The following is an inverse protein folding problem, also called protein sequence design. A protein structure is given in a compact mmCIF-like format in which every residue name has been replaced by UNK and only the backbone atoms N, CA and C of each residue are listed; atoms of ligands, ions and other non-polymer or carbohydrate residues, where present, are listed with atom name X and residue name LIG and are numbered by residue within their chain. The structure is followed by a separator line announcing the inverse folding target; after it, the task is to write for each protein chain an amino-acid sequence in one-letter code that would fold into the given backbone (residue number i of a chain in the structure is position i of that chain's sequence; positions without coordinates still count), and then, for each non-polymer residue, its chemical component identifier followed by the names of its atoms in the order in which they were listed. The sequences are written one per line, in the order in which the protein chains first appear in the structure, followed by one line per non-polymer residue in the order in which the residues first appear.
data_IF_740473268910
#
_entry.id   IF_740473268910
#
_cell.length_a   1.000
_cell.length_b   1.000
_cell.length_c   1.000
_cell.angle_alpha   90.00
_cell.angle_beta   90.00
_cell.angle_gamma   90.00
#
_symmetry.space_group_name_H-M   'P 1'
#
loop_
_entity.id
_entity.type
_entity.pdbx_description
1 polymer ?
#
# COMPACT_ATOMS: atom_id res chain seq x y z
N UNK A 1 -4.56 -2.55 -16.06
CA UNK A 1 -6.07 -2.29 -16.12
C UNK A 1 -6.19 -0.68 -15.76
N UNK A 2 -7.07 -0.19 -16.32
CA UNK A 2 -6.29 0.79 -16.03
C UNK A 2 -7.97 1.61 -14.97
N UNK A 3 -9.28 0.42 -15.38
CA UNK A 3 -10.63 0.64 -15.04
C UNK A 3 -11.28 -0.80 -14.83
N UNK A 4 -12.09 -1.03 -13.64
CA UNK A 4 -12.88 -2.39 -13.49
C UNK A 4 -14.21 -1.77 -13.63
N UNK A 5 -15.33 -2.69 -13.92
CA UNK A 5 -16.99 -2.68 -14.05
C UNK A 5 -17.28 -3.29 -12.66
N UNK A 6 -17.77 -2.79 -11.24
CA UNK A 6 -18.42 -3.33 -10.28
C UNK A 6 -19.51 -2.85 -10.01
N UNK A 7 -20.15 -3.17 -9.58
CA UNK A 7 -21.99 -2.94 -9.09
C UNK A 7 -22.55 -1.89 -10.20
N UNK A 8 -22.47 -2.00 -11.40
CA UNK A 8 -22.90 -1.63 -12.46
C UNK A 8 -22.44 0.02 -12.57
N UNK A 9 -21.17 -0.08 -12.17
CA UNK A 9 -20.25 1.22 -11.92
C UNK A 9 -18.62 1.14 -12.30
N UNK A 10 -18.47 1.92 -13.38
CA UNK A 10 -16.75 2.15 -13.75
C UNK A 10 -16.01 2.61 -12.75
N UNK A 11 -15.14 2.01 -12.34
CA UNK A 11 -14.30 2.40 -10.81
C UNK A 11 -12.66 2.82 -11.73
N UNK A 12 -12.20 3.68 -10.92
CA UNK A 12 -10.61 3.92 -11.47
C UNK A 12 -9.71 2.88 -10.50
N UNK A 13 -8.62 2.24 -11.38
CA UNK A 13 -7.74 1.41 -10.90
C UNK A 13 -6.61 1.98 -10.62
N UNK A 14 -5.77 2.29 -9.63
CA UNK A 14 -4.31 2.75 -9.58
C UNK A 14 -2.98 2.14 -10.17
N UNK A 15 -2.73 2.33 -11.16
CA UNK A 15 -1.69 1.76 -12.06
C UNK A 15 -0.64 1.22 -11.30
N UNK A 16 0.00 1.52 -10.19
CA UNK A 16 0.80 1.04 -9.37
C UNK A 16 0.60 0.22 -8.11
N UNK A 17 -0.72 0.89 -7.26
CA UNK A 17 -1.03 -0.17 -6.53
C UNK A 17 -2.01 -1.34 -6.68
N UNK A 18 -2.65 -0.78 -7.93
CA UNK A 18 -3.74 -1.97 -8.12
C UNK A 18 -5.10 -1.43 -7.59
N UNK A 19 -5.26 -0.66 -6.66
CA UNK A 19 -6.01 -0.13 -5.68
C UNK A 19 -7.18 0.64 -6.46
N UNK A 20 -8.50 0.01 -6.11
CA UNK A 20 -9.82 0.64 -6.78
C UNK A 20 -9.67 2.23 -6.09
N UNK A 21 -9.81 3.25 -6.82
CA UNK A 21 -10.17 4.40 -6.28
C UNK A 21 -11.35 5.24 -6.04
N UNK A 22 -12.47 4.43 -5.31
CA UNK A 22 -13.78 5.35 -4.91
C UNK A 22 -13.91 6.40 -4.65
N UNK A 23 -15.04 6.64 -5.75
CA UNK A 23 -15.54 8.20 -5.95
C UNK A 23 -14.28 8.93 -6.96
N UNK A 24 -13.15 8.52 -7.26
CA UNK A 24 -12.53 9.45 -8.63
C UNK A 24 -13.06 8.98 -9.57
N UNK A 25 -13.43 10.40 -10.61
CA UNK A 25 -14.12 10.01 -11.94
C UNK A 25 -12.84 10.53 -13.09
N UNK A 26 -12.89 10.25 -14.31
CA UNK A 26 -12.34 10.66 -15.36
C UNK A 26 -12.51 12.25 -15.66
N UNK A 27 -12.17 13.06 -16.13
CA UNK A 27 -12.37 14.15 -16.45
C UNK A 27 -12.86 13.98 -17.54
N UNK A 28 -13.52 15.54 -17.99
CA UNK A 28 -13.74 15.95 -19.58
C UNK A 28 -15.12 15.19 -20.39
N UNK A 29 -15.97 14.25 -19.63
CA UNK A 29 -16.47 13.53 -20.59
C UNK A 29 -16.24 11.62 -20.91
N UNK A 30 -15.07 11.77 -20.52
CA UNK A 30 -13.92 10.50 -20.40
C UNK A 30 -14.99 9.11 -19.77
N UNK A 31 -14.74 9.46 -18.36
CA UNK A 31 -15.99 8.47 -17.48
C UNK A 31 -16.99 8.00 -18.30
N UNK A 32 -18.04 9.21 -18.21
CA UNK A 32 -18.98 9.16 -19.33
C UNK A 32 -18.89 8.04 -20.48
N UNK A 33 -18.18 8.18 -21.25
CA UNK A 33 -17.57 7.68 -22.40
C UNK A 33 -17.54 6.18 -21.97
N UNK A 34 -16.99 5.92 -21.13
CA UNK A 34 -16.57 4.56 -20.46
C UNK A 34 -17.45 3.95 -20.10
N UNK A 35 -18.57 4.82 -19.18
CA UNK A 35 -19.56 4.25 -18.76
C UNK A 35 -20.73 3.71 -20.18
N UNK A 36 -20.95 4.66 -21.22
CA UNK A 36 -21.38 4.20 -22.43
C UNK A 36 -20.61 2.54 -22.93
N UNK A 37 -19.53 2.97 -22.99
CA UNK A 37 -18.88 1.33 -23.56
C UNK A 37 -19.12 0.58 -23.35
N UNK A 38 -19.07 0.47 -21.44
CA UNK A 38 -19.50 -0.69 -20.84
C UNK A 38 -21.15 -1.12 -20.67
N UNK A 39 -21.62 -0.54 -21.08
CA UNK A 39 -23.32 -0.35 -21.24
C UNK A 39 -23.95 -0.55 -19.57
N UNK A 40 -23.41 0.80 -18.77
CA UNK A 40 -23.13 0.75 -17.33
C UNK A 40 -23.60 2.42 -17.31
N UNK A 41 -25.00 2.40 -16.46
CA UNK A 41 -25.39 3.86 -15.75
C UNK A 41 -24.42 4.84 -15.72
N UNK A 42 -24.94 5.62 -16.75
CA UNK A 42 -24.10 6.89 -16.83
C UNK A 42 -24.62 8.02 -15.83
N UNK A 43 -23.78 7.96 -15.41
CA UNK A 43 -23.86 8.97 -14.07
C UNK A 43 -23.53 11.01 -14.12
N UNK A 44 -24.03 11.58 -14.02
CA UNK A 44 -24.05 12.99 -14.44
C UNK A 44 -22.86 13.80 -14.13
N UNK A 45 -21.73 14.57 -14.87
CA UNK A 45 -20.61 15.35 -15.03
C UNK A 45 -20.81 15.90 -13.50
N UNK A 46 -19.54 15.63 -12.68
CA UNK A 46 -19.64 16.29 -11.68
C UNK A 46 -18.68 18.02 -12.12
N UNK A 47 -18.77 19.02 -11.60
CA UNK A 47 -18.40 19.93 -11.58
C UNK A 47 -18.03 20.41 -10.26
N UNK A 48 -16.54 20.67 -10.49
CA UNK A 48 -15.74 21.10 -9.22
C UNK A 48 -16.14 23.00 -9.40
N UNK A 49 -16.57 22.87 -8.08
CA UNK A 49 -16.84 24.52 -8.10
C UNK A 49 -15.45 25.26 -7.34
N UNK A 50 -15.09 24.20 -6.11
CA UNK A 50 -13.63 25.21 -5.34
C UNK A 50 -12.24 23.89 -5.47
N UNK A 51 -11.45 24.29 -4.57
CA UNK A 51 -10.38 23.04 -4.63
C UNK A 51 -10.05 24.43 -3.54
N UNK A 52 -9.45 23.08 -2.18
CA UNK A 52 -8.30 23.56 -1.27
C UNK A 52 -7.65 22.63 -1.06
N UNK A 53 -6.50 22.93 -1.07
CA UNK A 53 -5.05 22.32 -0.41
C UNK A 53 -5.25 21.72 0.93
N UNK A 54 -4.94 20.58 1.42
CA UNK A 54 -4.41 19.98 2.63
C UNK A 54 -3.91 21.26 3.53
N UNK A 55 -2.94 21.77 3.11
CA UNK A 55 -2.00 22.67 3.95
C UNK A 55 -3.02 24.05 4.62
N UNK A 56 -3.93 24.72 3.49
CA UNK A 56 -4.71 25.54 3.18
C UNK A 56 -6.01 24.91 4.65
N UNK A 57 -7.05 24.03 4.30
CA UNK A 57 -7.57 23.39 5.01
C UNK A 57 -7.34 23.44 6.61
N UNK A 58 -6.09 22.63 6.88
CA UNK A 58 -5.82 22.52 8.30
C UNK A 58 -5.11 23.97 9.14
N UNK A 59 -4.59 24.60 8.22
CA UNK A 59 -4.50 26.15 8.78
C UNK A 59 -5.99 26.89 8.95
N UNK A 60 -7.20 26.11 8.65
CA UNK A 60 -8.09 26.90 9.23
C UNK A 60 -8.73 26.50 10.58
N UNK A 61 -7.88 25.43 11.34
CA UNK A 61 -8.08 25.24 12.33
C UNK A 61 -7.67 25.93 13.81
N UNK A 62 -7.94 26.22 14.80
CA UNK A 62 -7.27 27.36 15.82
C UNK A 62 -6.32 26.53 16.16
N UNK A 63 -6.20 25.16 16.49
CA UNK A 63 -5.46 24.17 17.17
C UNK A 63 -5.70 22.98 16.95
N UNK A 64 -3.97 22.26 16.08
CA UNK A 64 -4.02 21.04 15.38
C UNK A 64 -2.98 20.57 16.23
N UNK A 65 -3.14 18.94 16.22
CA UNK A 65 -1.95 17.68 16.62
C UNK A 65 -2.07 16.88 15.85
N UNK A 66 -0.90 16.04 15.66
CA UNK A 66 -1.29 14.76 15.11
C UNK A 66 -0.04 14.11 15.55
N UNK A 67 0.13 12.51 15.45
CA UNK A 67 0.73 11.52 15.48
C UNK A 67 1.24 10.53 14.36
N UNK A 68 2.66 10.43 14.23
CA UNK A 68 3.32 9.69 13.25
C UNK A 68 4.30 9.36 13.74
N UNK A 69 5.00 8.08 13.21
CA UNK A 69 6.49 7.12 13.02
C UNK A 69 7.52 8.38 12.48
N UNK A 70 7.29 9.42 11.35
CA UNK A 70 8.45 9.74 10.35
C UNK A 70 8.57 10.86 10.49
N UNK A 71 8.22 12.01 11.44
CA UNK A 71 7.78 13.55 11.53
C UNK A 71 8.94 14.05 11.82
N UNK A 72 9.97 13.45 12.29
CA UNK A 72 11.28 14.15 12.83
C UNK A 72 11.65 15.02 11.88
N UNK A 73 12.18 13.87 10.58
CA UNK A 73 12.72 14.19 9.64
C UNK A 73 12.47 15.17 8.84
N UNK A 74 11.06 15.59 9.38
CA UNK A 74 10.41 16.87 8.22
C UNK A 74 9.87 18.04 9.14
N UNK A 75 10.58 18.27 10.25
CA UNK A 75 10.00 19.14 11.68
C UNK A 75 10.30 19.98 10.90
N UNK A 76 11.25 20.73 10.32
CA UNK A 76 11.17 22.12 9.65
C UNK A 76 10.11 22.22 8.29
N UNK A 77 9.63 21.29 8.00
CA UNK A 77 8.32 21.60 6.96
C UNK A 77 7.39 21.80 7.65
N UNK A 78 6.77 20.95 8.66
CA UNK A 78 5.80 20.96 9.77
C UNK A 78 5.45 22.61 10.49
N UNK A 79 7.05 23.28 11.22
CA UNK A 79 6.76 24.52 11.47
C UNK A 79 6.31 25.68 10.13
N UNK A 80 7.20 25.47 9.17
CA UNK A 80 6.91 26.46 8.64
C UNK A 80 5.27 26.42 7.85
N UNK A 81 5.19 25.33 7.44
CA UNK A 81 3.13 25.24 7.37
C UNK A 81 2.15 25.69 7.95
N UNK A 82 2.64 25.11 9.55
CA UNK A 82 1.79 24.99 10.02
C UNK A 82 1.92 25.65 12.12
N UNK A 83 3.15 26.02 12.03
CA UNK A 83 3.68 26.36 13.17
C UNK A 83 3.55 25.43 14.23
N UNK A 84 3.63 24.22 13.99
CA UNK A 84 4.10 22.96 14.89
C UNK A 84 5.50 22.76 14.81
N UNK A 85 5.57 22.40 16.43
CA UNK A 85 7.04 21.74 16.94
C UNK A 85 6.78 20.07 16.61
N UNK A 86 7.99 19.58 16.38
CA UNK A 86 7.67 18.06 16.62
C UNK A 86 8.41 17.63 17.60
N UNK A 87 7.94 16.84 18.39
CA UNK A 87 8.10 16.06 19.81
C UNK A 87 8.15 14.92 19.83
N UNK A 88 9.86 14.05 19.78
CA UNK A 88 9.81 12.92 19.64
C UNK A 88 9.79 12.33 21.00
N UNK A 89 8.70 11.07 21.05
CA UNK A 89 8.32 10.41 22.67
C UNK A 89 8.95 9.00 22.74
N UNK A 90 9.73 8.76 23.42
CA UNK A 90 10.39 7.57 23.11
C UNK A 90 9.70 6.21 23.77
N UNK A 91 10.52 4.98 23.28
CA UNK A 91 9.64 3.89 23.46
C UNK A 91 8.99 3.72 24.57
N UNK A 92 8.62 2.85 25.30
CA UNK A 92 8.34 2.58 26.71
C UNK A 92 9.05 1.16 27.03
N UNK A 93 9.70 0.54 25.97
CA UNK A 93 10.49 -0.58 25.86
C UNK A 93 11.86 -0.29 25.54
N UNK A 94 12.89 -0.34 25.20
CA UNK A 94 14.35 -0.89 24.62
C UNK A 94 13.69 -1.23 23.26
N UNK A 95 14.19 -0.64 22.23
CA UNK A 95 13.99 -1.18 21.11
C UNK A 95 14.71 -2.37 20.49
N UNK A 96 14.20 -3.48 20.43
CA UNK A 96 14.67 -4.42 19.82
C UNK A 96 15.18 -5.29 18.22
N UNK A 97 14.56 -3.90 17.47
CA UNK A 97 14.76 -3.96 15.89
C UNK A 97 16.07 -4.50 15.39
N UNK A 98 16.45 -5.44 14.54
CA UNK A 98 17.69 -5.01 14.39
C UNK A 98 17.33 -4.60 12.41
N UNK A 99 18.11 -3.87 12.43
CA UNK A 99 18.28 -2.93 10.93
C UNK A 99 19.18 -3.60 10.47
N UNK A 100 19.51 -4.62 9.24
CA UNK A 100 20.61 -5.52 8.30
C UNK A 100 20.57 -4.17 7.45
N UNK A 101 21.92 -4.42 7.26
CA UNK A 101 22.26 -3.64 5.61
C UNK A 101 21.67 -4.06 4.23
N UNK A 102 21.45 -3.22 4.06
CA UNK A 102 21.01 -4.02 1.96
C UNK A 102 21.86 -4.62 1.13
N UNK A 103 21.59 -5.70 0.64
CA UNK A 103 21.97 -6.33 -0.07
C UNK A 103 21.81 -6.39 -1.26
N UNK A 104 22.96 -6.29 -2.58
CA UNK A 104 22.73 -5.64 -3.93
C UNK A 104 23.41 -7.01 -4.36
N UNK A 105 22.85 -7.33 -5.78
CA UNK A 105 23.02 -8.67 -6.62
C UNK A 105 23.21 -7.73 -7.92
N UNK A 106 23.72 -8.82 -8.50
CA UNK A 106 24.13 -8.34 -9.80
C UNK A 106 22.92 -8.26 -10.99
N UNK A 107 22.12 -9.41 -10.63
CA UNK A 107 20.97 -9.56 -11.41
C UNK A 107 19.76 -10.09 -10.51
N UNK A 108 18.63 -9.53 -11.21
CA UNK A 108 17.15 -9.80 -10.30
C UNK A 108 16.97 -11.31 -10.28
N UNK A 109 17.62 -12.54 -11.13
CA UNK A 109 17.66 -13.78 -11.00
C UNK A 109 18.38 -14.27 -9.16
N UNK A 110 19.59 -13.80 -9.32
CA UNK A 110 20.40 -13.88 -7.90
C UNK A 110 19.44 -12.98 -6.49
N UNK A 111 18.88 -12.00 -6.69
CA UNK A 111 17.87 -11.28 -5.88
C UNK A 111 17.06 -11.72 -5.52
N UNK A 112 16.18 -12.29 -6.13
CA UNK A 112 14.65 -13.12 -6.06
C UNK A 112 15.42 -14.62 -5.73
N UNK A 113 16.16 -15.34 -6.15
CA UNK A 113 16.64 -16.51 -5.30
C UNK A 113 17.31 -16.53 -3.94
N UNK A 114 18.11 -15.50 -2.98
CA UNK A 114 18.41 -15.02 -2.58
C UNK A 114 16.90 -14.75 -1.21
N UNK A 115 15.95 -13.44 -1.47
CA UNK A 115 15.12 -13.62 -0.90
C UNK A 115 13.95 -14.62 -0.55
N UNK A 116 14.25 -15.76 -1.38
CA UNK A 116 12.86 -17.06 -1.32
C UNK A 116 13.52 -17.85 -0.49
N UNK A 117 15.03 -17.85 -0.50
CA UNK A 117 16.09 -18.59 0.72
C UNK A 117 15.37 -18.13 1.64
N UNK A 118 16.20 -16.88 2.14
CA UNK A 118 15.64 -16.45 3.41
C UNK A 118 14.36 -15.86 3.75
N UNK A 119 13.04 -16.20 2.81
CA UNK A 119 11.81 -16.66 3.47
C UNK A 119 11.71 -17.95 3.55
N UNK A 120 12.49 -19.20 3.54
CA UNK A 120 11.97 -20.30 3.32
C UNK A 120 12.70 -20.57 4.86
N UNK A 121 14.20 -20.08 5.44
CA UNK A 121 14.74 -20.08 6.47
C UNK A 121 14.18 -19.51 7.64
N UNK A 122 13.02 -18.87 7.69
CA UNK A 122 12.70 -17.72 8.69
C UNK A 122 11.54 -18.20 8.90
N UNK A 123 10.58 -18.71 7.71
CA UNK A 123 9.19 -19.65 8.22
C UNK A 123 9.94 -20.84 8.59
N UNK A 124 11.22 -21.73 8.17
CA UNK A 124 11.47 -22.97 9.27
C UNK A 124 11.50 -22.62 10.68
N UNK A 125 12.42 -21.22 10.86
CA UNK A 125 11.96 -20.82 12.15
C UNK A 125 11.32 -20.59 13.41
N UNK A 126 10.18 -20.59 12.59
CA UNK A 126 8.80 -20.08 13.41
C UNK A 126 8.52 -18.95 13.11
N UNK A 127 9.71 -18.20 12.06
CA UNK A 127 9.32 -16.51 12.24
C UNK A 127 8.17 -16.57 11.58
N UNK A 128 7.41 -15.19 11.99
CA UNK A 128 6.35 -15.04 11.06
C UNK A 128 7.30 -13.95 9.66
N UNK A 129 7.04 -13.67 8.63
CA UNK A 129 7.74 -12.93 7.77
C UNK A 129 6.77 -11.88 6.78
N UNK A 130 6.95 -10.30 6.63
CA UNK A 130 6.52 -9.69 5.34
C UNK A 130 7.45 -9.56 5.06
N UNK A 131 6.87 -9.67 3.47
CA UNK A 131 7.63 -9.32 1.87
C UNK A 131 7.07 -8.11 1.21
N UNK A 132 7.76 -6.93 1.57
CA UNK A 132 7.38 -5.90 0.81
C UNK A 132 7.78 -5.92 -0.91
N UNK A 133 6.85 -5.75 -1.66
CA UNK A 133 7.28 -5.43 -3.24
C UNK A 133 6.76 -4.42 -3.69
N UNK A 134 7.16 -3.50 -5.02
CA UNK A 134 6.78 -2.28 -4.96
C UNK A 134 6.01 -2.75 -6.54
N UNK A 135 5.78 -3.61 -6.76
CA UNK A 135 4.46 -3.88 -7.75
C UNK A 135 3.69 -5.12 -7.84
N UNK A 136 2.52 -5.17 -8.38
CA UNK A 136 1.72 -6.53 -8.12
C UNK A 136 2.20 -7.77 -8.59
N UNK A 137 2.89 -7.41 -9.79
CA UNK A 137 3.58 -8.55 -10.82
C UNK A 137 4.30 -9.37 -10.02
N UNK A 138 5.46 -8.15 -9.24
CA UNK A 138 6.44 -8.97 -8.61
C UNK A 138 5.75 -9.56 -7.13
N UNK A 139 5.09 -9.10 -6.76
CA UNK A 139 4.21 -9.90 -5.77
C UNK A 139 3.43 -11.74 -6.37
N UNK A 140 2.81 -11.47 -7.65
CA UNK A 140 2.47 -12.49 -8.03
C UNK A 140 3.73 -13.60 -8.69
N UNK A 141 4.78 -13.04 -9.05
CA UNK A 141 5.88 -13.56 -9.33
C UNK A 141 6.64 -14.47 -8.34
N UNK A 142 6.80 -13.25 -6.99
CA UNK A 142 7.26 -14.39 -5.66
C UNK A 142 6.45 -15.47 -5.29
N UNK A 143 5.05 -15.40 -5.45
CA UNK A 143 4.18 -15.93 -5.04
C UNK A 143 4.21 -17.44 -5.94
N UNK A 144 4.51 -16.92 -6.78
CA UNK A 144 4.31 -18.38 -7.99
C UNK A 144 5.58 -19.21 -7.67
N UNK A 145 6.79 -18.84 -7.17
CA UNK A 145 7.95 -19.80 -7.04
C UNK A 145 7.75 -20.05 -5.57
N UNK A 146 7.39 -19.15 -4.23
CA UNK A 146 7.29 -20.03 -3.38
C UNK A 146 6.29 -20.95 -3.30
N UNK A 147 4.84 -20.83 -3.70
CA UNK A 147 4.04 -22.20 -4.20
C UNK A 147 5.13 -23.70 -4.80
N UNK A 148 5.59 -23.45 -5.52
CA UNK A 148 6.66 -24.27 -6.76
C UNK A 148 7.63 -24.46 -5.41
N UNK A 149 7.54 -24.35 -4.85
CA UNK A 149 8.84 -24.56 -3.38
C UNK A 149 8.26 -25.38 -2.03
N UNK A 150 6.88 -25.20 -2.05
CA UNK A 150 5.57 -25.67 -1.17
C UNK A 150 5.77 -25.24 0.18
N UNK A 151 6.36 -23.74 -0.43
CA UNK A 151 5.90 -22.68 0.90
C UNK A 151 4.77 -22.17 1.15
N UNK A 152 4.14 -22.28 2.20
CA UNK A 152 2.91 -21.60 2.55
C UNK A 152 2.70 -20.41 2.42
N UNK A 153 2.10 -19.44 2.14
CA UNK A 153 1.96 -17.84 2.10
C UNK A 153 0.83 -17.67 1.51
N UNK A 154 0.60 -16.00 2.12
CA UNK A 154 -0.80 -15.34 1.84
C UNK A 154 -0.31 -14.30 1.15
N UNK A 155 -1.09 -13.63 -0.17
CA UNK A 155 -0.31 -12.18 -0.79
C UNK A 155 -1.70 -11.57 -0.32
N UNK A 156 -1.84 -10.45 -0.20
CA UNK A 156 -1.96 -8.83 -0.04
C UNK A 156 -1.62 -7.85 -0.72
N UNK A 157 -2.83 -7.66 -2.16
CA UNK A 157 -2.47 -6.91 -2.99
C UNK A 157 -3.99 -6.57 -3.61
N UNK A 158 -3.76 -5.66 -4.17
CA UNK A 158 -5.28 -4.76 -4.91
C UNK A 158 -6.03 -5.92 -5.10
N UNK A 159 -6.22 -7.14 -5.65
CA UNK A 159 -7.04 -7.80 -6.06
C UNK A 159 -8.00 -8.58 -5.43
N UNK A 160 -7.33 -8.76 -3.66
CA UNK A 160 -7.98 -9.74 -3.06
C UNK A 160 -8.55 -8.57 -1.52
N UNK A 161 -9.47 -7.61 -1.83
CA UNK A 161 -9.86 -6.36 -0.86
C UNK A 161 -10.84 -7.31 0.42
N UNK A 162 -11.26 -7.97 -0.66
CA UNK A 162 -12.39 -8.71 0.71
C UNK A 162 -11.68 -9.84 1.64
N UNK A 163 -10.40 -9.91 1.58
CA UNK A 163 -9.75 -10.97 2.41
C UNK A 163 -8.49 -10.22 3.16
N UNK A 164 -8.81 -9.09 3.18
CA UNK A 164 -7.36 -8.18 3.06
C UNK A 164 -7.57 -8.72 4.89
N UNK A 165 -8.27 -7.97 5.75
CA UNK A 165 -8.58 -8.23 7.18
C UNK A 165 -7.70 -9.59 7.58
N UNK A 166 -8.38 -10.30 6.93
CA UNK A 166 -8.18 -11.94 7.08
C UNK A 166 -6.73 -12.38 7.19
N UNK A 167 -6.29 -11.68 6.11
CA UNK A 167 -4.59 -12.08 5.79
C UNK A 167 -3.69 -11.04 6.79
N UNK A 168 -4.35 -9.91 6.96
CA UNK A 168 -3.37 -9.19 7.97
C UNK A 168 -3.29 -9.76 9.36
N UNK A 169 -4.50 -10.35 9.72
CA UNK A 169 -4.86 -10.94 11.23
C UNK A 169 -4.25 -12.29 11.55
N UNK A 170 -3.97 -13.10 10.38
CA UNK A 170 -2.67 -13.97 10.72
C UNK A 170 -1.59 -13.81 10.07
N UNK A 171 -1.12 -12.66 10.02
CA UNK A 171 0.12 -12.00 9.18
C UNK A 171 1.55 -12.22 10.55
N UNK A 172 0.89 -12.59 11.95
CA UNK A 172 1.37 -12.71 12.75
C UNK A 172 2.33 -13.66 13.50
N UNK A 173 1.47 -14.93 12.70
CA UNK A 173 1.16 -15.93 13.40
C UNK A 173 2.54 -16.66 13.53
N UNK A 174 2.96 -17.81 14.25
CA UNK A 174 4.35 -18.98 13.42
C UNK A 174 4.03 -19.07 12.32
N UNK A 175 5.56 -19.04 12.00
CA UNK A 175 6.03 -19.18 10.22
C UNK A 175 4.76 -18.89 9.63
N UNK A 176 3.94 -18.01 9.37
CA UNK A 176 3.28 -16.93 8.26
C UNK A 176 4.54 -16.55 7.82
N UNK A 177 4.20 -16.43 6.40
CA UNK A 177 4.28 -15.30 5.47
C UNK A 177 3.45 -14.92 4.87
N UNK A 178 3.76 -13.44 4.28
CA UNK A 178 3.08 -13.09 3.71
C UNK A 178 3.51 -12.02 2.86
N UNK A 179 3.13 -11.66 1.72
CA UNK A 179 3.66 -10.91 0.69
C UNK A 179 2.48 -9.71 0.30
N UNK A 180 3.07 -8.31 0.60
CA UNK A 180 2.30 -6.90 0.68
C UNK A 180 3.03 -6.32 -0.89
N UNK A 181 1.95 -5.71 -1.46
CA UNK A 181 2.85 -4.47 -1.63
C UNK A 181 2.07 -3.36 -1.67
#
# INVERSE_FOLDING_TARGET
VEYVVMDNKVKIVDEQTGRIMDGRRYSDGLHQAIEAKENVKIEAATQTYATVTLQNYFRMYNKISGMTGTAETEAGEFWEIYKLDVISIPTNRPIQRDDKDDLVYKTNREKYNAVIEDIDQLSREGRPTLVGTTSVEISELLSTILRKRGIKHNVLNAKLHQKEADIVAEAGNKSAVTIAT
#
